data_IF_373476458233
#
_entry.id   IF_373476458233
#
_cell.length_a   1.000
_cell.length_b   1.000
_cell.length_c   1.000
_cell.angle_alpha   90.00
_cell.angle_beta   90.00
_cell.angle_gamma   90.00
#
_symmetry.space_group_name_H-M   'P 1'
#
loop_
_entity.id
_entity.type
_entity.pdbx_description
1 polymer ?
#
# COMPACT_ATOMS: atom_id res chain seq x y z
N UNK A 1 2.62 -9.75 -16.35
CA UNK A 1 2.05 -11.06 -16.16
C UNK A 1 2.14 -12.04 -15.08
N UNK A 2 3.02 -12.60 -13.67
CA UNK A 2 2.71 -12.91 -13.38
C UNK A 2 2.03 -12.04 -12.26
N UNK A 3 2.09 -11.12 -11.90
CA UNK A 3 1.47 -10.35 -10.81
C UNK A 3 -0.21 -10.17 -11.65
N UNK A 4 -0.37 -10.32 -12.97
CA UNK A 4 -2.03 -10.43 -13.21
C UNK A 4 -1.95 -12.28 -13.15
N UNK A 5 -1.37 -13.38 -12.95
CA UNK A 5 -2.13 -14.31 -12.40
C UNK A 5 -1.67 -14.53 -10.77
N UNK A 6 -1.42 -13.37 -9.81
CA UNK A 6 -1.92 -13.78 -8.29
C UNK A 6 -2.95 -13.07 -8.18
N UNK A 7 -3.20 -11.74 -9.18
CA UNK A 7 -4.97 -11.14 -9.15
C UNK A 7 -5.73 -12.08 -9.45
N UNK A 8 -5.63 -13.36 -10.49
CA UNK A 8 -6.36 -13.44 -11.04
C UNK A 8 -7.53 -12.89 -12.33
N UNK A 9 -6.33 -11.71 -12.97
CA UNK A 9 -6.81 -11.45 -13.86
C UNK A 9 -6.32 -11.81 -14.99
N UNK A 10 -6.92 -11.48 -15.96
CA UNK A 10 -6.09 -11.87 -17.76
C UNK A 10 -5.19 -10.64 -17.73
N UNK A 11 -4.44 -11.03 -18.11
CA UNK A 11 -3.18 -9.97 -18.31
C UNK A 11 -3.78 -9.18 -19.61
N UNK A 12 -3.59 -7.91 -18.98
CA UNK A 12 -3.67 -6.85 -20.69
C UNK A 12 -2.94 -5.89 -20.05
N UNK A 13 -2.28 -5.17 -21.44
CA UNK A 13 -1.02 -4.63 -21.15
C UNK A 13 -1.42 -3.03 -20.65
N UNK A 14 -2.65 -3.14 -21.23
CA UNK A 14 -3.15 -1.11 -21.03
C UNK A 14 -3.41 -1.04 -19.49
N UNK A 15 -3.42 -2.46 -19.27
CA UNK A 15 -3.59 -2.20 -17.22
C UNK A 15 -2.95 -2.26 -16.40
N UNK A 16 -1.67 -2.26 -17.20
CA UNK A 16 -0.31 -2.22 -16.64
C UNK A 16 0.61 -0.67 -16.17
N UNK A 17 0.94 -0.33 -15.48
CA UNK A 17 1.66 0.52 -14.80
C UNK A 17 3.43 0.01 -15.02
N UNK A 18 3.81 0.92 -15.52
CA UNK A 18 5.82 0.91 -15.81
C UNK A 18 6.32 0.00 -14.60
N UNK A 19 7.21 -0.57 -14.51
CA UNK A 19 7.98 -1.17 -13.25
C UNK A 19 8.55 0.03 -12.71
N UNK A 20 8.50 0.03 -11.37
CA UNK A 20 9.46 1.23 -10.58
C UNK A 20 10.22 0.37 -9.68
N UNK A 21 11.61 0.70 -9.70
CA UNK A 21 12.08 0.24 -8.98
C UNK A 21 12.90 1.43 -7.98
N UNK A 22 12.79 1.37 -6.97
CA UNK A 22 13.18 1.75 -5.60
C UNK A 22 14.52 1.67 -4.69
N UNK A 23 15.20 2.49 -4.50
CA UNK A 23 16.18 2.08 -4.07
C UNK A 23 16.78 2.90 -2.84
N UNK A 24 16.49 2.64 -1.36
CA UNK A 24 16.49 3.39 -0.23
C UNK A 24 17.88 3.79 0.15
N UNK A 25 18.63 4.66 0.38
CA UNK A 25 19.67 4.46 1.48
C UNK A 25 19.20 4.77 2.89
N UNK A 26 20.40 4.63 3.74
CA UNK A 26 19.98 4.80 5.16
C UNK A 26 19.07 6.26 5.59
N UNK A 27 18.24 5.80 6.29
CA UNK A 27 17.57 7.36 6.89
C UNK A 27 16.55 7.64 5.46
N UNK A 28 16.63 7.33 4.61
CA UNK A 28 15.71 7.85 3.50
C UNK A 28 14.42 6.60 3.93
N UNK A 29 13.17 7.81 3.20
CA UNK A 29 12.11 7.11 3.86
C UNK A 29 10.70 7.35 2.55
N UNK A 30 9.88 6.73 2.59
CA UNK A 30 8.53 7.20 1.46
C UNK A 30 7.12 7.44 2.72
N UNK A 31 7.27 9.17 2.60
CA UNK A 31 6.04 9.33 3.01
C UNK A 31 4.56 8.50 2.97
N UNK A 32 3.72 8.20 4.35
CA UNK A 32 2.76 7.03 4.07
C UNK A 32 1.47 8.24 2.95
N UNK A 33 1.36 7.16 1.92
CA UNK A 33 0.13 7.86 0.97
C UNK A 33 -0.65 6.26 0.36
N UNK A 34 -1.53 7.00 -0.29
CA UNK A 34 -2.12 5.68 -1.48
C UNK A 34 -2.03 5.91 -2.90
N UNK A 35 -1.95 4.69 -3.40
CA UNK A 35 -1.39 4.57 -4.64
C UNK A 35 -2.45 5.03 -5.91
N UNK A 36 -3.83 5.05 -5.24
CA UNK A 36 -4.70 5.33 -6.43
C UNK A 36 -4.74 7.23 -6.45
N UNK A 37 -5.00 7.56 -8.26
CA UNK A 37 -4.88 8.45 -8.18
C UNK A 37 -6.28 9.54 -7.65
N UNK A 38 -5.86 10.45 -7.10
CA UNK A 38 -7.11 11.35 -6.54
C UNK A 38 -7.62 12.35 -7.94
N UNK A 39 -8.67 12.21 -8.05
CA UNK A 39 -9.45 12.72 -9.53
C UNK A 39 -9.00 14.19 -9.35
N UNK A 40 -9.31 15.02 -8.07
CA UNK A 40 -9.47 15.87 -7.74
C UNK A 40 -7.91 17.20 -7.58
N UNK A 41 -6.68 16.34 -7.53
CA UNK A 41 -5.27 16.93 -6.97
C UNK A 41 -4.58 16.13 -8.16
N UNK A 42 -4.75 15.29 -9.06
CA UNK A 42 -3.82 14.36 -10.14
C UNK A 42 -4.14 15.03 -11.29
N UNK A 43 -2.77 15.42 -11.73
CA UNK A 43 -2.79 15.97 -13.23
C UNK A 43 -3.24 15.01 -14.49
N UNK A 44 -4.00 14.13 -14.38
CA UNK A 44 -3.93 12.67 -15.53
C UNK A 44 -4.96 12.97 -16.32
N UNK A 45 -4.31 12.57 -17.56
CA UNK A 45 -5.73 12.12 -18.98
C UNK A 45 -6.69 10.95 -18.68
N UNK A 46 -7.62 11.48 -18.60
CA UNK A 46 -8.41 9.99 -18.56
C UNK A 46 -9.60 10.42 -17.30
N UNK A 47 -10.52 9.14 -17.13
CA UNK A 47 -11.47 9.36 -16.17
C UNK A 47 -11.05 8.45 -14.89
N UNK A 48 -10.70 9.27 -14.13
CA UNK A 48 -10.07 8.65 -12.94
C UNK A 48 -11.11 7.88 -11.89
N UNK A 49 -12.24 8.12 -11.75
CA UNK A 49 -13.22 7.36 -11.51
C UNK A 49 -13.64 5.63 -11.61
N UNK A 50 -12.91 4.97 -10.87
CA UNK A 50 -13.49 3.41 -11.72
C UNK A 50 -14.90 3.41 -11.13
N UNK A 51 -15.77 3.81 -10.38
CA UNK A 51 -17.22 3.70 -10.20
C UNK A 51 -18.15 3.47 -11.66
N UNK A 52 -17.37 4.77 -12.59
CA UNK A 52 -18.48 4.59 -13.97
C UNK A 52 -17.68 3.84 -14.91
N UNK A 53 -18.47 3.83 -16.03
CA UNK A 53 -18.33 3.07 -17.30
C UNK A 53 -16.66 4.16 -18.02
N UNK A 54 -15.95 2.97 -18.70
CA UNK A 54 -14.91 3.99 -18.48
C UNK A 54 -13.76 4.39 -17.92
N UNK A 55 -13.98 4.29 -16.62
CA UNK A 55 -13.00 4.80 -15.63
C UNK A 55 -11.87 4.13 -15.22
N UNK A 56 -11.16 4.29 -14.35
CA UNK A 56 -10.01 3.74 -14.63
C UNK A 56 -9.41 4.56 -13.15
N UNK A 57 -8.60 3.65 -12.71
CA UNK A 57 -7.37 4.19 -11.57
C UNK A 57 -6.70 2.74 -11.20
N UNK A 58 -5.71 2.93 -10.34
CA UNK A 58 -4.91 1.61 -9.95
C UNK A 58 -5.72 0.57 -8.82
N UNK A 59 -5.86 -0.69 -9.59
CA UNK A 59 -6.38 -1.25 -9.17
C UNK A 59 -6.16 -1.84 -7.66
N UNK A 60 -4.79 -2.37 -7.94
CA UNK A 60 -3.96 -3.01 -7.04
C UNK A 60 -2.57 -3.19 -7.03
N UNK A 61 -1.66 -2.96 -6.08
CA UNK A 61 -0.12 -2.82 -6.12
C UNK A 61 0.44 -4.35 -5.60
N UNK A 62 1.33 -4.62 -6.58
CA UNK A 62 2.55 -5.59 -6.13
C UNK A 62 3.69 -5.13 -6.13
N UNK A 63 4.33 -5.30 -4.88
CA UNK A 63 5.60 -4.53 -5.00
C UNK A 63 6.53 -5.64 -4.35
N UNK A 64 7.85 -5.83 -4.73
CA UNK A 64 8.74 -7.13 -4.39
C UNK A 64 10.05 -6.56 -3.77
N UNK A 65 10.26 -7.42 -2.39
CA UNK A 65 11.96 -7.00 -2.21
C UNK A 65 13.30 -7.38 -2.91
N UNK A 66 13.90 -6.63 -3.23
CA UNK A 66 15.31 -7.14 -4.15
C UNK A 66 15.79 -7.37 -3.88
N UNK A 67 15.91 -6.78 -2.10
CA UNK A 67 16.74 -7.54 -0.82
C UNK A 67 16.46 -7.57 0.59
N UNK A 68 16.99 -8.17 1.24
CA UNK A 68 16.68 -8.48 2.93
C UNK A 68 17.60 -7.18 3.53
N UNK A 69 16.85 -6.25 4.16
CA UNK A 69 17.28 -4.91 5.02
C UNK A 69 17.26 -5.93 6.56
N UNK A 70 18.76 -5.82 7.17
CA UNK A 70 18.98 -6.03 8.55
C UNK A 70 18.04 -5.45 9.76
N UNK A 71 17.64 -4.22 9.34
CA UNK A 71 17.09 -3.50 10.38
C UNK A 71 16.27 -2.28 9.43
N UNK A 72 14.69 -1.89 10.27
CA UNK A 72 14.50 -0.97 9.63
C UNK A 72 14.01 -1.44 7.82
N UNK A 73 13.05 -0.17 7.16
CA UNK A 73 12.93 -0.80 5.64
C UNK A 73 11.45 -1.29 5.75
N UNK A 74 10.80 -1.43 6.67
CA UNK A 74 9.85 -1.79 6.34
C UNK A 74 8.69 -1.36 5.69
N UNK A 75 7.80 -2.12 5.21
CA UNK A 75 6.48 -1.32 4.57
C UNK A 75 5.52 -1.39 5.84
N UNK A 76 4.71 -0.21 6.12
CA UNK A 76 3.76 0.22 7.03
C UNK A 76 2.67 0.53 6.31
N UNK A 77 1.58 -0.14 7.15
CA UNK A 77 0.33 0.32 6.66
C UNK A 77 -0.94 0.73 8.13
N UNK A 78 -0.50 1.91 8.78
CA UNK A 78 -0.95 2.56 9.41
C UNK A 78 -2.24 2.58 9.44
N UNK A 79 -3.37 2.45 9.07
CA UNK A 79 -4.33 1.94 9.24
C UNK A 79 -5.46 0.63 8.55
N UNK A 80 -4.60 0.09 9.10
CA UNK A 80 -4.49 -1.46 8.80
C UNK A 80 -5.14 -1.85 10.25
N UNK A 81 -6.44 -2.31 10.66
CA UNK A 81 -7.38 -2.92 11.55
C UNK A 81 -7.40 -4.22 11.93
N UNK A 82 -6.90 -5.03 11.34
CA UNK A 82 -7.45 -6.42 10.87
C UNK A 82 -5.94 -7.55 11.31
N UNK A 83 -4.92 -7.00 11.63
CA UNK A 83 -3.72 -7.57 11.60
C UNK A 83 -2.94 -8.31 12.97
N UNK A 84 -3.12 -7.67 13.70
CA UNK A 84 -3.20 -8.41 14.82
C UNK A 84 -3.59 -9.97 15.31
N UNK A 85 -4.72 -10.40 14.70
CA UNK A 85 -6.20 -10.88 14.54
C UNK A 85 -6.38 -12.25 13.53
N UNK A 86 -5.84 -12.16 12.61
CA UNK A 86 -5.60 -12.99 11.29
C UNK A 86 -5.60 -14.44 11.36
N UNK A 87 -6.02 -15.06 12.14
CA UNK A 87 -5.86 -16.60 12.57
C UNK A 87 -5.99 -17.53 11.58
N UNK A 88 -5.95 -16.95 10.09
CA UNK A 88 -6.01 -18.23 8.68
C UNK A 88 -7.35 -17.90 8.48
N UNK A 89 -8.53 -17.91 9.46
CA UNK A 89 -9.64 -18.15 8.97
C UNK A 89 -10.95 -16.81 9.58
N UNK A 90 -10.67 -15.98 10.55
CA UNK A 90 -11.50 -14.57 10.74
C UNK A 90 -10.47 -13.61 11.30
N UNK A 91 -10.93 -12.43 10.54
CA UNK A 91 -10.40 -10.94 11.10
C UNK A 91 -11.02 -10.48 12.70
N UNK A 92 -10.12 -10.67 13.80
CA UNK A 92 -10.43 -10.14 14.92
C UNK A 92 -9.72 -8.70 15.01
N UNK A 93 -10.81 -8.02 15.84
CA UNK A 93 -10.47 -6.32 15.76
C UNK A 93 -9.82 -6.53 17.12
N UNK A 94 -8.67 -5.13 17.33
CA UNK A 94 -8.83 -3.44 16.59
C UNK A 94 -7.83 -2.93 15.90
N UNK A 95 -8.37 -2.44 15.51
CA UNK A 95 -7.10 -1.26 14.65
C UNK A 95 -7.26 -0.04 15.79
N UNK A 96 -6.47 0.84 15.62
CA UNK A 96 -5.96 1.90 16.46
C UNK A 96 -7.47 2.95 16.76
N UNK A 97 -7.79 3.19 17.70
CA UNK A 97 -9.10 3.54 18.34
C UNK A 97 -9.03 5.32 17.35
N UNK A 98 -8.06 5.96 16.63
CA UNK A 98 -7.83 6.81 15.65
C UNK A 98 -6.75 6.78 15.01
N UNK A 99 -7.42 6.06 13.37
CA UNK A 99 -6.78 5.97 12.72
C UNK A 99 -5.96 7.47 12.23
N UNK A 100 -4.65 7.77 12.01
CA UNK A 100 -3.87 8.86 11.75
C UNK A 100 -4.89 9.32 10.16
N UNK A 101 -4.68 10.16 10.23
CA UNK A 101 -5.88 11.32 8.79
C UNK A 101 -4.69 10.75 7.83
N UNK A 102 -5.65 11.00 6.48
CA UNK A 102 -5.14 10.42 5.29
C UNK A 102 -3.78 10.72 4.81
N UNK A 103 -3.17 12.02 5.40
CA UNK A 103 -2.43 12.69 5.48
C UNK A 103 -1.65 12.61 6.25
N UNK A 104 -0.29 11.79 6.74
CA UNK A 104 0.70 11.98 7.74
C UNK A 104 1.73 13.00 7.34
N UNK A 105 2.17 13.69 8.40
CA UNK A 105 3.00 14.77 8.41
C UNK A 105 4.30 13.74 8.98
N UNK A 106 5.26 14.82 8.66
CA UNK A 106 6.74 14.13 8.95
C UNK A 106 6.79 13.27 10.29
N UNK A 107 6.02 14.20 11.44
CA UNK A 107 6.34 13.52 12.71
C UNK A 107 5.07 12.40 12.70
N UNK A 108 4.35 12.07 12.01
CA UNK A 108 3.62 11.17 11.70
C UNK A 108 3.56 9.97 11.16
N UNK A 109 4.99 10.33 10.09
CA UNK A 109 5.64 9.02 9.42
C UNK A 109 6.71 8.33 10.51
N UNK A 110 7.03 9.27 11.35
CA UNK A 110 7.82 8.69 12.38
C UNK A 110 7.23 7.99 13.25
N UNK A 111 6.25 7.93 13.76
CA UNK A 111 5.16 6.92 14.58
C UNK A 111 4.53 6.00 13.87
N UNK A 112 4.45 6.19 12.21
CA UNK A 112 4.05 5.05 11.63
C UNK A 112 5.47 3.88 11.44
N UNK A 113 6.84 4.21 11.86
CA UNK A 113 7.56 3.98 11.61
C UNK A 113 8.30 3.47 12.93
N UNK A 114 7.41 3.66 14.15
CA UNK A 114 8.06 3.29 15.55
C UNK A 114 7.43 1.97 16.05
N UNK A 115 8.53 1.25 16.29
CA UNK A 115 8.04 -0.63 16.58
C UNK A 115 7.88 -0.62 17.56
N UNK A 116 6.89 0.37 18.45
CA UNK A 116 6.17 0.27 19.21
C UNK A 116 4.80 0.60 19.15
N UNK A 117 4.13 1.06 18.03
CA UNK A 117 2.76 1.30 17.28
C UNK A 117 2.30 0.34 16.93
N UNK A 118 0.65 -0.03 16.71
CA UNK A 118 0.30 -0.98 15.81
C UNK A 118 -0.06 -1.11 14.69
N UNK A 119 0.78 -0.38 13.77
CA UNK A 119 0.53 -0.61 12.45
C UNK A 119 0.98 -1.95 12.14
N UNK A 120 0.41 -2.15 10.56
CA UNK A 120 0.82 -3.36 10.13
C UNK A 120 2.07 -3.23 9.34
N UNK A 121 2.93 -3.78 9.51
CA UNK A 121 4.40 -3.72 9.12
C UNK A 121 4.78 -5.37 7.89
N UNK A 122 5.35 -4.92 7.24
CA UNK A 122 6.03 -6.19 5.96
C UNK A 122 7.30 -6.24 6.32
N UNK A 123 8.44 -6.31 6.73
CA UNK A 123 9.72 -6.68 6.93
C UNK A 123 10.40 -7.13 5.43
N UNK A 124 11.08 -6.40 5.07
CA UNK A 124 11.82 -6.28 3.45
C UNK A 124 12.87 -7.87 3.50
N UNK A 125 12.20 -8.82 2.78
CA UNK A 125 13.51 -9.87 3.31
C UNK A 125 13.05 -10.37 1.55
N UNK A 126 14.65 -10.49 0.95
CA UNK A 126 14.63 -10.55 -0.07
C UNK A 126 14.01 -11.58 -1.13
N UNK A 127 13.22 -11.41 -2.08
CA UNK A 127 12.04 -12.37 -2.68
C UNK A 127 10.54 -12.67 -2.51
N UNK A 128 10.59 -12.02 -1.31
CA UNK A 128 9.11 -11.64 -0.92
C UNK A 128 8.41 -10.36 -1.83
N UNK A 129 7.23 -10.93 -1.52
CA UNK A 129 6.28 -9.52 -1.95
C UNK A 129 4.82 -8.98 -1.51
N UNK A 130 4.35 -8.20 -1.51
CA UNK A 130 3.27 -7.31 -0.91
C UNK A 130 2.75 -7.19 -2.04
N UNK A 131 0.82 -7.53 -1.64
CA UNK A 131 -0.04 -7.52 -2.68
C UNK A 131 -1.07 -7.07 -1.73
N UNK A 132 -1.53 -5.52 -2.03
CA UNK A 132 -2.83 -5.26 -1.17
C UNK A 132 -3.71 -4.21 -2.40
N UNK A 133 -4.76 -3.86 -2.45
CA UNK A 133 -6.02 -3.55 -3.11
C UNK A 133 -5.95 -1.90 -2.81
N UNK A 134 -5.92 -1.31 -3.82
CA UNK A 134 -6.79 0.09 -4.06
C UNK A 134 -7.82 0.56 -3.71
N UNK A 135 -8.77 -0.59 -4.14
CA UNK A 135 -10.26 -0.42 -4.30
C UNK A 135 -10.81 -1.24 -3.16
N UNK A 136 -12.18 -1.06 -2.55
CA UNK A 136 -13.00 -2.05 -2.46
C UNK A 136 -13.99 -2.42 -3.05
N UNK A 137 -14.59 -4.39 -3.02
CA UNK A 137 -15.54 -4.17 -3.60
C UNK A 137 -16.58 -4.02 -4.24
N UNK A 138 -16.67 -2.87 -3.92
CA UNK A 138 -17.87 -1.95 -4.45
C UNK A 138 -17.16 -0.68 -5.39
N UNK A 139 -15.91 -1.12 -5.98
CA UNK A 139 -15.46 -0.15 -6.67
C UNK A 139 -15.01 1.58 -6.27
N UNK A 140 -14.76 1.62 -4.84
CA UNK A 140 -14.57 2.75 -3.96
C UNK A 140 -13.07 2.56 -3.79
N UNK A 141 -12.34 4.12 -3.96
CA UNK A 141 -11.27 4.12 -3.59
C UNK A 141 -10.73 3.54 -2.05
N UNK A 142 -10.11 3.09 -1.96
CA UNK A 142 -9.62 2.59 -0.36
C UNK A 142 -8.64 3.12 0.43
N UNK A 143 -9.45 4.09 1.31
CA UNK A 143 -8.52 4.69 2.28
C UNK A 143 -7.20 4.19 3.51
N UNK A 144 -7.79 2.68 3.59
CA UNK A 144 -7.14 1.57 4.34
C UNK A 144 -6.03 0.93 3.51
N UNK A 145 -6.08 1.23 2.30
CA UNK A 145 -4.58 0.95 1.36
C UNK A 145 -3.41 1.93 1.67
N UNK A 146 -3.78 3.17 2.93
CA UNK A 146 -2.12 3.96 3.18
C UNK A 146 -1.54 2.97 3.66
N UNK A 147 -0.38 3.35 3.02
CA UNK A 147 1.18 2.93 3.40
C UNK A 147 2.62 3.78 2.71
N UNK A 148 3.39 3.67 3.87
CA UNK A 148 4.43 4.01 3.58
C UNK A 148 5.57 3.37 3.97
N UNK A 149 7.42 3.75 3.79
CA UNK A 149 7.98 2.80 3.85
C UNK A 149 9.17 3.77 4.84
N UNK A 150 9.31 2.79 5.62
CA UNK A 150 10.11 3.27 6.62
C UNK A 150 11.59 3.23 6.20
N UNK A 151 12.22 4.14 7.60
CA UNK A 151 13.91 4.33 7.62
C UNK A 151 14.69 2.88 7.46
N UNK A 152 15.86 2.18 6.77
CA UNK A 152 16.71 1.33 6.64
C UNK A 152 17.69 1.50 7.90
#
# INVERSE_FOLDING_TARGET
>A
RRAFELLGMDHHPSLEDGLQVLNYQKGQYYKPHVDWLNPETEDVEGNLNPMVNNGTNRFATVFFYLNTVPKGGHTVFPRSYSHEGFDGNKVMRDGPANPPPGYISDRDAAWACNTSSSALRSEPVAGNAVLFYNQLPTGHLDHESLHGGCPP
#
